data_IF_869715925504
#
_entry.id   IF_869715925504
#
_cell.length_a   1.000
_cell.length_b   1.000
_cell.length_c   1.000
_cell.angle_alpha   90.00
_cell.angle_beta   90.00
_cell.angle_gamma   90.00
#
_symmetry.space_group_name_H-M   'P 1'
#
loop_
_entity.id
_entity.type
_entity.pdbx_description
1 polymer ?
#
# COMPACT_ATOMS: atom_id res chain seq x y z
N UNK A 1 -3.12 -0.12 -35.68
CA UNK A 1 -3.75 -1.74 -35.96
C UNK A 1 -3.35 -2.65 -35.25
N UNK A 2 -4.37 -3.50 -34.68
CA UNK A 2 -4.35 -4.51 -33.78
C UNK A 2 -3.98 -6.12 -34.32
N UNK A 3 -3.26 -6.27 -33.58
CA UNK A 3 -2.58 -7.55 -34.16
C UNK A 3 -3.93 -8.69 -33.59
N UNK A 4 -4.33 -9.63 -34.51
CA UNK A 4 -5.64 -10.02 -34.57
C UNK A 4 -4.59 -11.59 -34.41
N UNK A 5 -4.52 -12.06 -33.02
CA UNK A 5 -4.00 -13.27 -32.14
C UNK A 5 -4.98 -14.13 -33.70
N UNK A 6 -4.07 -14.95 -34.09
CA UNK A 6 -4.33 -16.18 -35.06
C UNK A 6 -5.24 -17.55 -33.41
N UNK A 7 -5.77 -17.49 -33.17
CA UNK A 7 -6.82 -18.16 -32.36
C UNK A 7 -6.64 -19.82 -32.95
N UNK A 8 -6.61 -19.89 -34.17
CA UNK A 8 -6.71 -21.38 -34.40
C UNK A 8 -5.56 -22.36 -34.38
N UNK A 9 -4.33 -21.42 -34.61
CA UNK A 9 -2.80 -22.13 -34.71
C UNK A 9 -2.23 -22.30 -33.18
N UNK A 10 -3.25 -22.07 -31.80
CA UNK A 10 -2.65 -22.03 -30.91
C UNK A 10 -3.47 -23.16 -30.07
N UNK A 11 -2.94 -24.38 -29.73
CA UNK A 11 -3.17 -25.70 -28.65
C UNK A 11 -2.89 -25.22 -27.44
N UNK A 12 -4.37 -25.61 -26.41
CA UNK A 12 -3.92 -25.31 -25.04
C UNK A 12 -2.87 -26.27 -24.48
N UNK A 13 -2.89 -26.17 -23.09
CA UNK A 13 -1.71 -27.10 -22.43
C UNK A 13 -2.79 -28.51 -22.21
N UNK A 14 -2.26 -29.32 -22.38
CA UNK A 14 -3.13 -31.06 -21.27
C UNK A 14 -3.47 -31.00 -20.20
N UNK A 15 -4.37 -31.87 -19.28
CA UNK A 15 -4.01 -31.45 -18.16
C UNK A 15 -3.30 -32.06 -17.16
N UNK A 16 -2.39 -32.93 -17.99
CA UNK A 16 -1.59 -33.83 -17.07
C UNK A 16 -0.42 -32.25 -17.09
N UNK A 17 -0.11 -31.33 -18.04
CA UNK A 17 1.35 -30.55 -18.01
C UNK A 17 0.34 -29.29 -16.90
N UNK A 18 -0.59 -29.41 -16.90
CA UNK A 18 -1.49 -28.38 -16.25
C UNK A 18 -1.69 -28.71 -14.45
N UNK A 19 -1.70 -30.09 -14.28
CA UNK A 19 -1.43 -30.64 -13.02
C UNK A 19 0.13 -30.51 -12.68
N UNK A 20 1.12 -30.68 -13.25
CA UNK A 20 2.66 -30.61 -12.89
C UNK A 20 2.92 -29.30 -12.68
N UNK A 21 2.98 -28.57 -13.35
CA UNK A 21 2.86 -27.13 -13.54
C UNK A 21 2.45 -26.49 -11.75
N UNK A 22 1.12 -26.69 -12.00
CA UNK A 22 0.30 -26.72 -10.52
C UNK A 22 0.94 -27.34 -8.94
N UNK A 23 1.37 -28.29 -9.34
CA UNK A 23 2.29 -28.58 -7.83
C UNK A 23 3.16 -28.30 -7.90
N UNK A 24 4.66 -27.74 -9.02
CA UNK A 24 5.75 -26.69 -8.73
C UNK A 24 5.63 -24.83 -8.57
N UNK A 25 4.75 -24.67 -9.27
CA UNK A 25 4.76 -23.40 -9.54
C UNK A 25 3.45 -22.85 -8.43
N UNK A 26 2.54 -23.44 -7.66
CA UNK A 26 1.42 -23.37 -7.08
C UNK A 26 0.22 -22.75 -7.79
N UNK A 27 -0.53 -22.37 -6.86
CA UNK A 27 -1.75 -21.09 -7.56
C UNK A 27 -1.19 -20.28 -8.14
N UNK A 28 -1.78 -19.08 -9.24
CA UNK A 28 -1.43 -17.78 -9.71
C UNK A 28 -2.07 -17.32 -8.80
N UNK A 29 -2.34 -17.27 -7.69
CA UNK A 29 -2.80 -16.45 -6.37
C UNK A 29 -1.89 -15.30 -5.99
N UNK A 30 -1.91 -13.89 -5.89
CA UNK A 30 -1.44 -13.05 -5.41
C UNK A 30 -1.55 -13.44 -3.49
N UNK A 31 -0.66 -13.25 -2.67
CA UNK A 31 -0.39 -13.25 -1.18
C UNK A 31 -1.56 -12.64 -0.96
N UNK A 32 -2.64 -13.10 0.10
CA UNK A 32 -3.23 -11.96 0.56
C UNK A 32 -2.86 -11.21 1.86
N UNK A 33 -3.05 -9.80 1.23
CA UNK A 33 -2.41 -8.88 1.96
C UNK A 33 -2.92 -9.09 3.33
N UNK A 34 -1.85 -9.23 4.18
CA UNK A 34 -2.17 -9.57 5.81
C UNK A 34 -2.58 -8.16 6.26
N UNK A 35 -3.52 -8.46 6.87
CA UNK A 35 -4.54 -7.39 7.49
C UNK A 35 -3.08 -6.27 8.34
N UNK A 36 -3.10 -5.43 7.18
CA UNK A 36 -2.25 -4.27 8.51
C UNK A 36 -3.39 -3.73 9.66
N UNK A 37 -2.48 -3.64 10.67
CA UNK A 37 -2.58 -3.62 12.05
C UNK A 37 -2.99 -1.76 11.92
N UNK A 38 -4.06 -1.60 12.29
CA UNK A 38 -4.07 0.30 12.13
C UNK A 38 -2.68 1.19 13.57
N UNK A 39 -2.36 0.28 14.30
CA UNK A 39 -1.68 0.84 15.16
C UNK A 39 0.09 0.69 14.22
N UNK A 40 -0.18 -0.68 13.52
CA UNK A 40 1.11 -0.66 13.07
C UNK A 40 2.14 0.43 11.79
N UNK A 41 0.30 0.80 11.10
CA UNK A 41 0.09 2.08 10.48
C UNK A 41 0.80 3.12 11.08
N UNK A 42 0.36 3.92 12.39
CA UNK A 42 0.52 4.81 12.85
C UNK A 42 2.08 5.08 13.67
N UNK A 43 2.18 4.08 13.98
CA UNK A 43 3.76 3.84 14.53
C UNK A 43 4.40 4.12 13.19
N UNK A 44 4.14 3.47 12.45
CA UNK A 44 5.35 3.95 10.67
C UNK A 44 4.93 5.19 10.43
N UNK A 45 3.91 5.50 10.83
CA UNK A 45 3.61 7.12 10.26
C UNK A 45 4.66 8.05 11.01
N UNK A 46 4.80 7.24 12.89
CA UNK A 46 5.97 8.45 13.82
C UNK A 46 7.07 8.36 13.59
N UNK A 47 7.48 7.80 12.15
CA UNK A 47 8.95 7.30 11.98
C UNK A 47 9.37 8.32 11.11
N UNK A 48 8.49 8.94 10.31
CA UNK A 48 9.10 9.36 9.16
C UNK A 48 8.99 11.18 9.91
N UNK A 49 10.22 11.21 9.40
CA UNK A 49 11.07 12.88 9.95
C UNK A 49 10.27 13.94 9.41
N UNK A 50 9.32 13.91 8.65
CA UNK A 50 8.37 15.36 8.02
C UNK A 50 7.41 15.29 9.09
N UNK A 51 6.65 13.58 9.25
CA UNK A 51 5.58 14.07 10.45
C UNK A 51 5.70 14.66 12.01
N UNK A 52 6.86 14.47 12.52
CA UNK A 52 7.35 15.08 13.47
C UNK A 52 7.46 16.63 13.27
N UNK A 53 8.27 16.91 12.29
CA UNK A 53 8.20 18.27 11.75
C UNK A 53 6.84 19.01 11.92
N UNK A 54 5.83 18.34 11.01
CA UNK A 54 4.12 18.73 11.63
C UNK A 54 3.88 19.42 12.57
N UNK A 55 4.17 18.09 13.56
CA UNK A 55 3.65 17.91 14.61
C UNK A 55 4.17 18.81 15.65
N UNK A 56 5.25 19.09 15.65
CA UNK A 56 6.36 19.91 16.49
C UNK A 56 5.94 21.64 16.16
N UNK A 57 5.44 22.31 14.62
CA UNK A 57 5.15 23.28 14.13
C UNK A 57 3.82 23.48 14.28
N UNK A 58 3.02 22.27 14.81
CA UNK A 58 1.52 22.50 14.88
C UNK A 58 1.53 22.62 16.79
N UNK A 59 2.30 22.11 17.58
CA UNK A 59 2.42 22.39 18.58
C UNK A 59 3.01 23.61 18.93
N UNK A 60 3.64 24.13 18.44
CA UNK A 60 4.64 25.55 18.55
C UNK A 60 3.61 26.71 18.00
N UNK A 61 2.51 26.35 17.25
CA UNK A 61 1.29 27.02 16.58
C UNK A 61 0.03 27.71 17.51
N UNK A 62 -0.17 26.39 18.21
CA UNK A 62 -0.84 26.16 18.87
C UNK A 62 -0.57 26.98 20.49
N UNK A 63 1.04 27.01 20.80
CA UNK A 63 1.21 28.43 21.66
C UNK A 63 1.45 29.03 21.94
N UNK A 64 1.68 29.54 20.55
CA UNK A 64 1.70 30.74 20.52
C UNK A 64 0.69 31.60 19.83
N UNK A 65 -0.38 30.37 19.40
CA UNK A 65 -1.52 31.60 19.65
C UNK A 65 -2.56 31.46 20.51
N UNK A 66 -2.08 30.83 21.67
CA UNK A 66 -2.46 30.95 23.00
C UNK A 66 -2.01 32.34 23.32
N UNK A 67 -0.07 32.31 23.32
CA UNK A 67 0.06 33.61 24.03
C UNK A 67 -0.47 34.99 22.99
N UNK A 68 -0.72 34.65 21.88
CA UNK A 68 -1.17 36.38 20.92
C UNK A 68 -3.01 36.40 21.31
N UNK A 69 -4.27 35.01 21.81
CA UNK A 69 -4.99 35.31 22.18
C UNK A 69 -5.37 36.31 23.54
N UNK A 70 -4.28 36.61 23.93
CA UNK A 70 -4.28 37.55 25.60
C UNK A 70 -4.13 38.95 25.12
N UNK A 71 -3.73 39.38 23.87
CA UNK A 71 -3.72 41.18 23.95
C UNK A 71 -5.06 41.73 23.17
N UNK A 72 -6.14 41.19 23.41
CA UNK A 72 -7.20 41.50 22.70
C UNK A 72 -8.73 41.33 24.19
N UNK A 73 -8.03 42.36 25.51
CA UNK A 73 -8.87 42.90 26.05
C UNK A 73 -8.79 44.67 25.97
#
# INVERSE_FOLDING_TARGET
MAHKIELESITGLSASVVGDRLKQEGYNELPSTQHRNIWGIALEIFKEPIFLLLLGCGVIYLFLGDVQGNSKK
#
